data_IF_301151917085
#
_entry.id   IF_301151917085
#
_cell.length_a   1.000
_cell.length_b   1.000
_cell.length_c   1.000
_cell.angle_alpha   90.00
_cell.angle_beta   90.00
_cell.angle_gamma   90.00
#
_symmetry.space_group_name_H-M   'P 1'
#
loop_
_entity.id
_entity.type
_entity.pdbx_description
1 polymer ?
#
# COMPACT_ATOMS: atom_id res chain seq x y z
N UNK A 1 -47.52 -27.54 36.56
CA UNK A 1 -47.96 -27.88 35.36
C UNK A 1 -47.43 -26.51 34.94
N UNK A 2 -46.36 -25.90 34.53
CA UNK A 2 -45.49 -24.64 34.08
C UNK A 2 -46.45 -24.65 32.88
N UNK A 3 -47.03 -23.21 32.86
CA UNK A 3 -47.44 -22.61 31.82
C UNK A 3 -46.16 -22.15 30.93
N UNK A 4 -46.10 -22.88 29.59
CA UNK A 4 -45.24 -22.07 28.32
C UNK A 4 -45.88 -21.18 28.29
N UNK A 5 -45.63 -19.88 28.90
CA UNK A 5 -46.05 -18.74 28.10
C UNK A 5 -45.26 -18.43 26.73
N UNK A 6 -45.43 -18.72 25.83
CA UNK A 6 -44.26 -18.09 24.57
C UNK A 6 -44.46 -16.70 24.00
N UNK A 7 -44.12 -15.87 25.33
CA UNK A 7 -44.10 -14.38 25.52
C UNK A 7 -42.87 -14.06 24.26
N UNK A 8 -43.74 -13.38 23.31
CA UNK A 8 -42.82 -12.76 22.30
C UNK A 8 -42.34 -11.70 22.66
N UNK A 9 -40.69 -11.46 23.09
CA UNK A 9 -40.10 -10.02 23.21
C UNK A 9 -40.17 -9.10 22.56
N UNK A 10 -40.96 -8.04 22.48
CA UNK A 10 -40.99 -6.79 21.59
C UNK A 10 -39.74 -6.46 21.62
N UNK A 11 -38.35 -6.50 20.55
CA UNK A 11 -37.15 -5.96 20.60
C UNK A 11 -37.45 -4.13 20.85
N UNK A 12 -38.54 -3.49 20.28
CA UNK A 12 -38.60 -2.11 20.23
C UNK A 12 -38.87 -1.22 21.83
N UNK A 13 -39.53 -2.36 22.13
CA UNK A 13 -40.16 -2.06 23.68
C UNK A 13 -39.87 -2.73 24.86
N UNK A 14 -39.38 -4.24 24.51
CA UNK A 14 -38.91 -4.72 26.33
C UNK A 14 -37.33 -4.94 26.17
N UNK A 15 -36.56 -4.31 25.55
CA UNK A 15 -34.90 -4.12 25.47
C UNK A 15 -34.34 -3.10 26.33
N UNK A 16 -33.96 -2.79 26.66
CA UNK A 16 -33.39 -1.51 27.45
C UNK A 16 -31.67 -1.41 27.54
N UNK A 17 -31.26 -0.73 27.20
CA UNK A 17 -29.53 -1.00 27.06
C UNK A 17 -29.09 -1.69 26.02
N UNK A 18 -28.18 -2.51 26.09
CA UNK A 18 -27.13 -3.16 25.30
C UNK A 18 -27.68 -4.96 25.36
N UNK A 19 -28.33 -5.21 23.46
CA UNK A 19 -28.38 -6.77 23.74
C UNK A 19 -27.34 -6.87 23.86
N UNK A 20 -26.90 -7.96 25.06
CA UNK A 20 -25.96 -8.89 25.00
C UNK A 20 -25.53 -9.69 23.94
N UNK A 21 -24.23 -9.75 23.81
CA UNK A 21 -23.56 -10.62 22.42
C UNK A 21 -23.98 -11.92 22.36
N UNK A 22 -23.78 -12.10 23.65
CA UNK A 22 -24.59 -14.11 23.93
C UNK A 22 -25.96 -14.03 23.19
N UNK A 23 -26.55 -13.36 23.19
CA UNK A 23 -28.34 -13.43 22.75
C UNK A 23 -28.24 -13.49 21.03
N UNK A 24 -27.09 -13.26 20.65
CA UNK A 24 -27.08 -13.17 18.98
C UNK A 24 -26.38 -14.23 18.67
N UNK A 25 -26.87 -15.31 18.14
CA UNK A 25 -26.17 -16.29 18.15
C UNK A 25 -25.20 -17.28 18.65
N UNK A 26 -25.32 -17.19 20.04
CA UNK A 26 -24.38 -17.70 21.25
C UNK A 26 -22.98 -16.86 21.28
N UNK A 27 -23.06 -16.06 20.92
CA UNK A 27 -21.96 -15.17 20.44
C UNK A 27 -20.86 -15.78 20.02
N UNK A 28 -21.06 -16.69 18.85
CA UNK A 28 -20.55 -17.79 17.80
C UNK A 28 -19.75 -16.90 17.31
N UNK A 29 -18.42 -16.50 16.72
CA UNK A 29 -17.75 -15.93 15.78
C UNK A 29 -17.76 -14.13 16.16
N UNK A 30 -18.59 -13.64 17.34
CA UNK A 30 -18.15 -12.25 18.09
C UNK A 30 -17.27 -11.98 18.52
N UNK A 31 -15.96 -10.75 17.73
CA UNK A 31 -15.08 -10.58 18.17
C UNK A 31 -14.84 -8.69 18.02
N UNK A 32 -14.13 -8.51 18.36
CA UNK A 32 -13.87 -6.46 18.39
C UNK A 32 -14.06 -6.42 16.84
N UNK A 33 -13.89 -7.45 16.09
CA UNK A 33 -13.49 -7.42 14.28
C UNK A 33 -14.51 -7.62 13.46
N UNK A 34 -15.51 -7.92 14.35
CA UNK A 34 -16.81 -8.45 13.60
C UNK A 34 -17.83 -7.51 13.81
N UNK A 35 -18.79 -7.91 12.78
CA UNK A 35 -20.14 -7.30 13.31
C UNK A 35 -21.43 -8.32 12.83
N UNK A 36 -22.80 -7.90 13.27
CA UNK A 36 -23.71 -8.77 13.33
C UNK A 36 -24.73 -8.56 11.84
N UNK A 37 -24.23 -9.68 11.03
CA UNK A 37 -25.34 -9.15 10.13
C UNK A 37 -26.64 -9.39 10.32
N UNK A 38 -27.60 -8.98 8.73
CA UNK A 38 -28.60 -9.53 8.67
C UNK A 38 -29.23 -10.37 8.36
N UNK A 39 -28.23 -11.73 8.31
CA UNK A 39 -28.74 -13.03 8.42
C UNK A 39 -28.63 -13.60 9.68
N UNK A 40 -28.31 -13.11 10.63
CA UNK A 40 -28.04 -13.63 11.67
C UNK A 40 -26.74 -14.61 12.06
N UNK A 41 -25.96 -14.00 11.37
CA UNK A 41 -24.29 -13.89 11.72
C UNK A 41 -23.09 -13.23 12.04
N UNK A 42 -22.33 -13.70 12.87
CA UNK A 42 -21.35 -12.67 13.33
C UNK A 42 -19.90 -12.72 12.13
N UNK A 43 -19.83 -11.67 11.36
CA UNK A 43 -18.55 -11.86 10.47
C UNK A 43 -17.72 -10.57 9.91
N UNK A 44 -16.44 -10.75 9.68
CA UNK A 44 -15.99 -9.16 9.80
C UNK A 44 -16.30 -8.75 8.33
N UNK A 45 -15.97 -7.44 8.14
CA UNK A 45 -16.78 -6.76 6.72
C UNK A 45 -15.71 -7.18 6.44
N UNK A 46 -16.52 -7.37 4.85
CA UNK A 46 -15.60 -8.06 3.53
C UNK A 46 -16.11 -6.66 2.74
N UNK A 47 -14.43 -7.10 1.94
CA UNK A 47 -14.17 -5.45 1.26
C UNK A 47 -13.50 -4.75 1.90
N UNK A 48 -12.56 -3.90 1.04
CA UNK A 48 -12.24 -2.40 1.39
C UNK A 48 -10.44 -2.82 1.65
N UNK A 49 -9.82 -1.47 2.23
CA UNK A 49 -8.37 -1.69 2.01
C UNK A 49 -8.12 -2.12 4.12
N UNK A 50 -7.53 -3.38 3.97
CA UNK A 50 -7.03 -3.65 5.37
C UNK A 50 -5.83 -3.13 5.38
N UNK A 51 -5.15 -1.97 6.30
CA UNK A 51 -4.09 -1.69 7.19
C UNK A 51 -3.17 -3.13 7.51
N UNK A 52 -1.96 -2.92 6.56
CA UNK A 52 -0.87 -4.17 6.84
C UNK A 52 -0.02 -3.96 7.76
N UNK A 53 0.63 -2.55 7.66
CA UNK A 53 2.36 -2.09 8.19
C UNK A 53 1.85 -0.80 7.94
N UNK A 54 2.58 0.00 9.15
CA UNK A 54 3.60 1.84 9.14
C UNK A 54 5.10 1.20 9.41
N UNK A 55 5.33 2.41 8.12
CA UNK A 55 6.90 2.69 8.64
C UNK A 55 6.90 3.98 8.72
N UNK A 56 7.68 4.57 9.61
CA UNK A 56 7.68 6.00 9.98
C UNK A 56 9.36 6.71 9.88
N UNK A 57 9.55 7.25 8.99
CA UNK A 57 11.31 7.47 9.15
C UNK A 57 11.31 9.04 9.70
N UNK A 58 12.77 9.07 10.90
CA UNK A 58 12.47 10.33 11.13
C UNK A 58 13.95 10.46 11.68
N UNK A 59 14.79 9.60 11.14
CA UNK A 59 15.87 9.41 11.03
C UNK A 59 16.85 9.47 9.27
N UNK A 60 17.74 9.49 9.07
CA UNK A 60 17.82 9.04 8.15
C UNK A 60 18.49 7.74 7.87
N UNK A 61 17.89 6.61 6.86
CA UNK A 61 17.37 5.52 6.27
C UNK A 61 17.83 5.72 4.88
N UNK A 62 18.74 4.40 4.80
CA UNK A 62 19.21 3.67 3.41
C UNK A 62 18.10 2.91 2.35
N UNK A 63 17.26 2.56 3.35
CA UNK A 63 16.27 2.06 2.75
C UNK A 63 14.72 1.74 3.48
N UNK A 64 13.41 1.89 2.96
CA UNK A 64 12.59 1.19 3.57
C UNK A 64 12.07 0.00 2.89
N UNK A 65 11.79 -1.03 4.08
CA UNK A 65 11.69 -2.29 2.93
C UNK A 65 10.09 -3.03 3.96
N UNK A 66 9.28 -3.23 2.97
CA UNK A 66 8.33 -4.49 3.42
C UNK A 66 8.26 -5.96 2.60
N UNK A 67 8.48 -6.69 3.47
CA UNK A 67 8.37 -8.16 3.25
C UNK A 67 7.65 -8.98 3.58
N UNK A 68 7.04 -9.94 3.04
CA UNK A 68 6.07 -11.00 3.48
C UNK A 68 6.53 -11.78 4.48
N UNK A 69 5.77 -12.08 6.04
CA UNK A 69 5.51 -12.79 6.77
C UNK A 69 6.36 -12.00 7.67
N UNK A 70 6.60 -10.18 7.51
CA UNK A 70 7.03 -9.42 8.51
C UNK A 70 6.35 -8.27 8.57
N UNK A 71 6.17 -8.08 10.00
CA UNK A 71 5.69 -6.53 10.53
C UNK A 71 4.50 -6.54 10.23
N UNK A 72 3.31 -7.69 9.87
CA UNK A 72 2.11 -8.15 9.29
C UNK A 72 2.05 -7.86 8.09
N UNK A 73 2.90 -7.28 6.67
CA UNK A 73 2.83 -7.95 5.54
C UNK A 73 2.88 -8.95 5.06
N UNK A 74 2.14 -9.44 3.95
CA UNK A 74 2.03 -10.31 3.61
C UNK A 74 1.35 -10.66 1.89
N UNK A 75 2.47 -10.02 0.84
CA UNK A 75 1.91 -10.27 -0.33
C UNK A 75 1.71 -11.68 -0.83
N UNK A 76 1.56 -12.51 -0.26
CA UNK A 76 1.58 -13.46 -0.25
C UNK A 76 0.27 -14.60 0.11
N UNK A 77 -0.33 -13.69 0.90
CA UNK A 77 -2.05 -14.00 1.04
C UNK A 77 -2.59 -14.18 0.08
N UNK A 78 -3.57 -15.53 0.29
CA UNK A 78 -4.97 -15.62 -0.65
C UNK A 78 -5.98 -15.04 -0.21
N UNK A 79 -5.67 -13.96 1.00
CA UNK A 79 -7.21 -13.10 1.45
C UNK A 79 -6.78 -12.27 0.48
N UNK A 80 -5.87 -11.38 -0.05
CA UNK A 80 -5.45 -10.03 -0.94
C UNK A 80 -5.42 -10.73 -2.51
N UNK A 81 -6.22 -9.48 -3.13
CA UNK A 81 -5.97 -9.93 -4.68
C UNK A 81 -5.24 -8.92 -5.18
N UNK A 82 -4.95 -7.27 -3.80
CA UNK A 82 -4.09 -6.38 -4.73
C UNK A 82 -3.66 -5.68 -3.34
N UNK A 83 -2.45 -4.62 -3.96
CA UNK A 83 -1.90 -4.02 -2.86
C UNK A 83 -1.74 -2.31 -2.82
N UNK A 84 -1.87 -1.59 -1.42
CA UNK A 84 -1.57 -0.60 -2.51
C UNK A 84 -0.54 0.38 -1.03
N UNK A 85 0.00 0.86 -1.46
CA UNK A 85 0.90 1.29 -0.97
C UNK A 85 1.24 3.23 -0.81
N UNK A 86 1.33 3.44 0.18
CA UNK A 86 0.86 4.85 0.65
C UNK A 86 1.95 5.78 1.12
N UNK A 87 2.71 6.46 0.64
CA UNK A 87 3.55 7.37 0.97
C UNK A 87 3.56 8.84 1.55
N UNK A 88 3.74 9.52 1.90
CA UNK A 88 3.54 11.09 2.15
C UNK A 88 4.85 11.41 3.11
N UNK A 89 5.03 12.85 3.16
CA UNK A 89 6.45 13.56 3.81
C UNK A 89 7.56 12.90 3.10
N UNK A 90 7.77 12.21 2.26
CA UNK A 90 9.10 11.73 1.65
C UNK A 90 10.07 12.91 1.12
N UNK A 91 10.87 12.70 2.15
CA UNK A 91 12.27 13.92 1.76
C UNK A 91 13.73 13.01 1.85
N UNK A 92 14.78 13.39 1.28
CA UNK A 92 15.70 12.53 0.81
C UNK A 92 16.61 13.98 0.98
N UNK A 93 18.70 12.96 1.28
CA UNK A 93 19.53 13.41 2.20
C UNK A 93 19.83 14.51 0.71
N UNK A 94 19.28 14.11 -0.57
CA UNK A 94 20.43 14.31 -1.51
C UNK A 94 19.22 15.33 -2.16
N UNK A 95 19.84 16.53 -2.88
CA UNK A 95 18.39 17.61 -3.52
C UNK A 95 18.96 16.48 -4.86
N UNK A 96 17.68 17.07 -5.56
CA UNK A 96 17.67 16.34 -6.83
C UNK A 96 17.90 15.04 -7.36
N UNK A 97 18.03 13.99 -5.61
CA UNK A 97 18.21 12.57 -6.23
C UNK A 97 16.92 12.13 -6.23
N UNK A 98 17.35 10.91 -6.88
CA UNK A 98 16.05 9.81 -7.47
C UNK A 98 15.72 8.99 -6.46
N UNK A 99 14.32 9.25 -6.19
CA UNK A 99 13.80 7.89 -5.43
C UNK A 99 13.14 6.15 -6.07
N UNK A 100 13.60 5.36 -5.66
CA UNK A 100 13.94 4.02 -6.30
C UNK A 100 12.75 3.11 -5.87
N UNK A 101 12.46 2.01 -6.77
CA UNK A 101 11.78 1.07 -6.31
C UNK A 101 12.18 -0.49 -6.70
N UNK A 102 12.69 -1.57 -5.90
CA UNK A 102 12.84 -2.92 -6.29
C UNK A 102 12.05 -3.82 -5.62
N UNK A 103 11.59 -5.00 -6.58
CA UNK A 103 11.41 -6.24 -5.65
C UNK A 103 11.86 -7.12 -5.63
N UNK A 104 11.51 -8.19 -4.61
CA UNK A 104 12.13 -9.49 -4.32
C UNK A 104 10.90 -10.53 -4.57
N UNK A 105 11.27 -11.29 -4.78
CA UNK A 105 11.17 -12.72 -4.89
C UNK A 105 11.64 -14.32 -4.09
N UNK A 106 12.53 -13.64 -3.28
CA UNK A 106 13.02 -14.59 -2.35
C UNK A 106 13.29 -14.19 -0.94
N UNK A 107 11.98 -13.79 -0.16
CA UNK A 107 11.91 -13.43 1.06
C UNK A 107 13.04 -12.32 1.42
N UNK A 108 13.09 -11.29 0.41
CA UNK A 108 14.11 -10.00 0.52
C UNK A 108 15.47 -10.10 0.77
N UNK A 109 15.93 -11.02 0.46
CA UNK A 109 17.25 -11.92 0.22
C UNK A 109 17.99 -11.41 -0.97
N UNK A 110 17.33 -10.93 -2.07
CA UNK A 110 17.75 -10.20 -3.13
C UNK A 110 16.62 -9.24 -4.01
N UNK A 111 16.80 -7.67 -4.12
CA UNK A 111 16.40 -7.30 -4.73
C UNK A 111 16.47 -6.73 -6.59
N UNK A 112 16.34 -7.55 -7.30
CA UNK A 112 17.57 -7.85 -8.30
C UNK A 112 16.19 -8.36 -9.95
N UNK A 113 14.92 -8.33 -9.16
CA UNK A 113 14.25 -8.85 -10.22
C UNK A 113 14.24 -7.72 -11.37
N UNK A 114 14.01 -7.98 -12.73
CA UNK A 114 14.23 -7.10 -13.69
C UNK A 114 12.63 -5.95 -14.16
N UNK A 115 12.66 -5.33 -14.05
CA UNK A 115 11.59 -3.76 -14.28
C UNK A 115 11.57 -3.08 -15.74
N UNK A 116 10.47 -3.25 -15.48
CA UNK A 116 10.08 -2.02 -17.28
C UNK A 116 9.01 -1.10 -16.63
N UNK A 117 9.46 -0.13 -17.05
CA UNK A 117 8.83 1.34 -16.56
C UNK A 117 8.16 1.97 -17.92
N UNK A 118 6.78 2.35 -18.34
CA UNK A 118 6.67 3.45 -19.05
C UNK A 118 5.74 4.75 -18.27
N UNK A 119 6.13 5.83 -18.33
CA UNK A 119 6.20 7.23 -17.59
C UNK A 119 5.80 8.67 -18.33
N UNK A 120 4.84 9.04 -17.00
CA UNK A 120 4.56 10.19 -17.92
C UNK A 120 4.96 11.55 -17.02
N UNK A 121 5.19 12.57 -17.19
CA UNK A 121 5.92 13.56 -16.24
C UNK A 121 4.76 14.89 -16.68
N UNK A 122 4.44 15.44 -15.29
CA UNK A 122 3.92 16.97 -16.13
C UNK A 122 4.79 17.79 -14.88
N UNK A 123 5.28 18.86 -15.32
CA UNK A 123 5.75 19.78 -14.49
C UNK A 123 5.38 21.11 -14.89
N UNK A 124 5.43 21.90 -13.39
CA UNK A 124 5.03 23.00 -13.35
C UNK A 124 6.06 24.25 -12.63
N UNK A 125 6.44 24.89 -13.37
CA UNK A 125 7.01 26.54 -12.87
C UNK A 125 6.28 27.43 -12.26
N UNK A 126 6.91 28.35 -12.06
CA UNK A 126 6.22 29.73 -11.40
C UNK A 126 6.33 30.19 -13.21
N UNK A 127 7.18 29.74 -14.28
CA UNK A 127 7.23 30.79 -15.45
C UNK A 127 6.43 29.98 -16.71
N UNK A 128 5.60 28.31 -16.38
CA UNK A 128 4.88 28.11 -17.27
C UNK A 128 4.82 26.35 -16.69
N UNK A 129 4.15 25.86 -17.46
CA UNK A 129 4.30 24.28 -17.55
C UNK A 129 4.41 23.04 -18.56
N UNK A 130 5.00 22.65 -18.45
CA UNK A 130 5.07 21.46 -19.57
C UNK A 130 4.97 19.87 -19.58
N UNK A 131 4.63 19.58 -20.24
CA UNK A 131 4.46 17.96 -20.09
C UNK A 131 4.77 17.21 -21.21
N UNK A 132 5.94 16.00 -20.59
CA UNK A 132 6.37 14.84 -21.19
C UNK A 132 5.94 13.15 -21.29
N UNK A 133 5.57 12.87 -22.03
CA UNK A 133 5.06 11.22 -22.19
C UNK A 133 5.89 10.15 -22.79
N UNK A 134 6.30 9.25 -22.50
CA UNK A 134 6.88 8.10 -23.21
C UNK A 134 8.13 8.18 -22.73
N UNK A 135 8.22 8.00 -21.44
CA UNK A 135 9.61 7.72 -20.88
C UNK A 135 9.86 6.24 -20.52
N UNK A 136 10.41 5.64 -21.31
CA UNK A 136 10.62 4.39 -21.16
C UNK A 136 11.83 3.82 -20.41
N UNK A 137 11.87 3.55 -19.24
CA UNK A 137 12.92 2.65 -18.33
C UNK A 137 12.84 0.96 -18.24
N UNK A 138 13.88 0.64 -18.10
CA UNK A 138 14.62 -0.76 -18.12
C UNK A 138 15.45 -0.77 -16.84
N UNK A 139 14.93 -1.45 -16.12
CA UNK A 139 16.55 -1.71 -14.46
C UNK A 139 16.85 -3.47 -15.13
N UNK A 140 17.56 -3.81 -15.70
CA UNK A 140 18.66 -4.86 -15.29
C UNK A 140 18.90 -5.26 -13.62
N UNK A 141 19.46 -4.40 -13.14
CA UNK A 141 19.91 -4.25 -11.72
C UNK A 141 18.90 -4.29 -10.55
N UNK A 142 17.43 -4.56 -10.64
CA UNK A 142 16.35 -4.42 -9.97
C UNK A 142 16.16 -3.26 -9.23
N UNK A 143 16.33 -1.85 -9.75
CA UNK A 143 15.71 -1.11 -8.91
C UNK A 143 15.63 -0.07 -10.29
N UNK A 144 14.36 0.79 -10.12
CA UNK A 144 13.91 1.42 -11.15
C UNK A 144 13.37 2.91 -9.87
N UNK A 145 14.06 4.15 -10.89
CA UNK A 145 13.46 5.19 -10.60
C UNK A 145 12.05 5.55 -10.67
N UNK A 146 11.54 5.28 -9.64
CA UNK A 146 9.73 5.83 -9.59
C UNK A 146 9.65 7.56 -9.72
N UNK A 147 10.43 8.24 -8.85
CA UNK A 147 10.47 9.88 -8.91
C UNK A 147 11.79 10.46 -9.18
N UNK A 148 11.98 11.22 -9.82
CA UNK A 148 13.56 12.02 -10.00
C UNK A 148 13.40 13.27 -9.21
N UNK A 149 14.48 13.54 -9.19
CA UNK A 149 14.90 14.97 -8.97
C UNK A 149 13.88 15.24 -7.31
N UNK A 150 13.68 14.40 -6.73
CA UNK A 150 13.16 14.48 -4.99
C UNK A 150 14.01 15.69 -4.40
N UNK A 151 13.44 16.66 -4.26
CA UNK A 151 13.90 17.49 -3.30
C UNK A 151 14.15 17.05 -1.72
N UNK A 152 15.29 17.63 -1.17
CA UNK A 152 15.96 17.82 0.13
C UNK A 152 15.69 18.87 1.35
N UNK A 153 14.85 19.72 0.55
CA UNK A 153 14.26 21.21 1.53
C UNK A 153 13.06 19.92 2.65
N UNK A 154 12.91 20.39 3.75
CA UNK A 154 11.65 20.02 4.61
C UNK A 154 10.42 20.76 4.49
N UNK A 155 10.36 21.24 3.63
CA UNK A 155 8.96 22.16 3.32
C UNK A 155 8.60 21.37 1.85
N UNK A 156 9.21 20.35 1.08
CA UNK A 156 8.96 20.24 -0.26
C UNK A 156 9.16 18.47 -0.23
N UNK A 157 8.59 17.83 0.57
CA UNK A 157 7.60 16.74 0.64
C UNK A 157 6.98 16.24 -0.43
N UNK A 158 7.90 15.32 -0.84
CA UNK A 158 6.82 14.27 -1.77
C UNK A 158 5.50 13.41 -1.59
N UNK A 159 4.46 13.33 -2.17
CA UNK A 159 3.69 11.99 -1.91
C UNK A 159 3.64 11.01 -2.73
N UNK A 160 3.21 9.99 -2.74
CA UNK A 160 2.81 9.50 -3.66
C UNK A 160 2.20 8.22 -3.23
N UNK A 161 1.26 7.05 -3.96
CA UNK A 161 0.54 5.90 -4.15
C UNK A 161 1.13 4.81 -5.02
N UNK A 162 1.00 4.07 -4.82
CA UNK A 162 1.57 2.81 -5.55
C UNK A 162 0.29 1.50 -5.78
N UNK A 163 -0.45 1.41 -6.34
CA UNK A 163 -0.96 0.40 -7.00
C UNK A 163 -0.33 -0.98 -7.48
N UNK A 164 -0.90 -2.40 -6.83
CA UNK A 164 0.04 -3.51 -6.56
C UNK A 164 -0.94 -4.31 -7.00
N UNK A 165 -0.85 -5.23 -8.60
CA UNK A 165 -1.44 -6.38 -8.86
C UNK A 165 -1.05 -7.58 -9.21
N UNK A 166 -1.53 -8.36 -8.79
CA UNK A 166 -1.32 -9.54 -9.21
C UNK A 166 0.12 -10.42 -8.36
N UNK A 167 0.80 -9.69 -7.11
CA UNK A 167 1.82 -10.28 -6.46
C UNK A 167 2.17 -11.13 -6.04
N UNK A 168 0.41 -11.54 -5.77
CA UNK A 168 0.88 -12.96 -5.58
C UNK A 168 0.62 -14.67 -6.53
N UNK A 169 0.44 -13.81 -7.80
CA UNK A 169 0.33 -14.75 -8.80
C UNK A 169 1.78 -15.46 -9.15
N UNK A 170 1.73 -16.68 -9.54
CA UNK A 170 2.34 -18.03 -10.03
C UNK A 170 2.35 -18.09 -11.67
N UNK A 171 1.52 -17.39 -12.30
CA UNK A 171 1.31 -17.48 -13.76
C UNK A 171 1.35 -16.42 -14.10
N UNK A 172 0.89 -14.87 -13.61
CA UNK A 172 0.59 -14.09 -14.21
C UNK A 172 1.32 -12.80 -14.07
N UNK A 173 2.06 -12.29 -15.03
CA UNK A 173 2.39 -10.90 -15.02
C UNK A 173 1.96 -9.88 -13.88
N UNK A 174 3.50 -9.12 -13.04
CA UNK A 174 2.73 -8.53 -12.14
C UNK A 174 3.03 -6.72 -12.26
N UNK A 175 1.77 -6.07 -12.08
CA UNK A 175 2.33 -4.79 -12.25
C UNK A 175 1.93 -3.55 -10.92
N UNK A 176 3.08 -2.82 -11.03
CA UNK A 176 2.80 -1.31 -10.16
C UNK A 176 2.06 -0.15 -11.03
N UNK A 177 1.20 0.55 -10.74
CA UNK A 177 0.53 1.94 -11.02
C UNK A 177 1.22 2.77 -9.52
N UNK A 178 2.25 3.33 -10.05
CA UNK A 178 3.12 4.32 -9.33
C UNK A 178 2.17 6.42 -10.20
N UNK A 179 1.24 6.70 -8.87
CA UNK A 179 1.49 7.82 -9.29
C UNK A 179 2.03 8.91 -7.73
N UNK A 180 2.81 9.63 -8.01
CA UNK A 180 3.48 10.66 -7.07
C UNK A 180 3.64 12.11 -7.63
N UNK A 181 3.54 13.38 -6.43
CA UNK A 181 3.41 14.21 -6.23
C UNK A 181 5.46 14.99 -5.97
N UNK A 182 5.57 15.50 -6.23
CA UNK A 182 6.69 16.00 -6.31
C UNK A 182 7.07 17.63 -6.04
N UNK A 183 7.83 18.40 -5.00
CA UNK A 183 8.67 19.71 -5.31
C UNK A 183 9.86 19.24 -5.41
N UNK A 184 10.50 19.40 -6.42
CA UNK A 184 11.74 20.04 -6.77
C UNK A 184 11.96 21.17 -6.29
N UNK A 185 13.04 21.57 -5.94
CA UNK A 185 13.74 22.74 -5.45
C UNK A 185 13.44 23.78 -6.30
N UNK A 186 13.44 25.18 -6.26
CA UNK A 186 13.04 26.11 -6.21
C UNK A 186 11.45 26.19 -7.33
N UNK A 187 10.76 25.84 -6.19
CA UNK A 187 9.27 25.77 -6.49
C UNK A 187 8.41 25.06 -8.12
N UNK A 188 9.56 24.27 -8.37
CA UNK A 188 8.98 22.99 -9.60
C UNK A 188 8.14 22.11 -9.30
N UNK A 189 7.23 22.14 -9.39
CA UNK A 189 6.08 21.06 -9.01
C UNK A 189 6.06 19.84 -10.13
N UNK A 190 6.36 18.94 -9.72
CA UNK A 190 6.03 17.46 -10.65
C UNK A 190 5.14 16.60 -10.17
N UNK A 191 3.82 16.16 -11.41
CA UNK A 191 3.55 14.96 -11.57
C UNK A 191 3.90 13.82 -12.10
N UNK A 192 3.89 12.79 -11.52
CA UNK A 192 4.51 11.56 -12.24
C UNK A 192 3.34 10.51 -12.28
N UNK A 193 3.18 9.46 -13.05
CA UNK A 193 2.72 8.71 -13.76
C UNK A 193 3.37 7.74 -14.00
N UNK A 194 3.30 6.53 -13.54
CA UNK A 194 4.03 5.21 -14.27
C UNK A 194 3.48 4.02 -14.25
N UNK A 195 3.52 3.34 -15.03
CA UNK A 195 3.06 1.61 -14.88
C UNK A 195 4.18 1.08 -15.01
N UNK A 196 4.72 0.12 -13.92
CA UNK A 196 5.66 -0.86 -13.82
C UNK A 196 5.53 -1.92 -13.70
N UNK A 197 5.76 -2.87 -14.85
CA UNK A 197 6.09 -4.12 -15.12
C UNK A 197 7.27 -4.99 -14.38
N UNK A 198 6.31 -5.90 -13.52
CA UNK A 198 7.78 -7.35 -13.05
C UNK A 198 8.25 -7.86 -14.33
N UNK A 199 8.98 -8.02 -14.51
CA UNK A 199 9.70 -9.37 -15.57
C UNK A 199 9.05 -11.13 -14.96
N UNK A 200 9.14 -11.13 -13.91
CA UNK A 200 9.07 -12.11 -13.26
C UNK A 200 7.02 -12.47 -13.30
N UNK A 201 7.30 -14.26 -13.55
CA UNK A 201 5.54 -14.47 -13.75
C UNK A 201 5.24 -15.82 -13.10
N UNK A 202 6.31 -16.47 -12.81
CA UNK A 202 6.48 -18.13 -11.91
C UNK A 202 6.38 -17.96 -10.78
N UNK A 203 6.70 -16.94 -10.54
CA UNK A 203 7.30 -16.45 -8.49
C UNK A 203 6.50 -15.28 -7.91
N UNK A 204 5.64 -14.98 -7.08
CA UNK A 204 4.94 -13.93 -6.33
C UNK A 204 5.64 -13.20 -5.80
N UNK A 205 5.44 -12.14 -5.75
CA UNK A 205 6.48 -10.89 -5.63
C UNK A 205 5.94 -11.21 -4.05
N UNK A 206 7.15 -11.33 -2.71
CA UNK A 206 7.43 -11.18 -1.62
C UNK A 206 7.85 -9.75 -0.76
N UNK A 207 9.01 -8.96 -1.60
CA UNK A 207 8.88 -8.11 -1.32
C UNK A 207 9.24 -6.89 -1.69
N UNK A 208 8.98 -5.13 -1.29
CA UNK A 208 9.48 -3.96 -1.96
C UNK A 208 10.33 -3.33 -1.40
N UNK A 209 11.37 -2.96 -1.76
CA UNK A 209 12.15 -1.93 -1.07
C UNK A 209 12.41 -0.80 -1.96
N UNK A 210 12.36 0.35 -1.22
CA UNK A 210 12.19 1.83 -1.44
C UNK A 210 13.83 2.45 -1.13
N UNK A 211 14.49 2.94 -1.68
CA UNK A 211 16.11 3.59 -1.80
C UNK A 211 16.74 4.85 -2.34
N UNK A 212 17.23 5.29 -2.34
CA UNK A 212 17.54 6.71 -2.44
C UNK A 212 18.95 6.37 -3.99
N UNK A 213 18.77 6.69 -5.04
CA UNK A 213 20.45 6.42 -6.26
C UNK A 213 21.44 6.97 -5.07
N UNK A 214 21.78 8.14 -4.59
CA UNK A 214 22.90 8.21 -4.40
C UNK A 214 22.95 9.06 -2.43
N UNK A 215 21.73 8.87 -1.86
CA UNK A 215 21.47 9.46 -0.66
C UNK A 215 20.84 8.11 0.23
N UNK A 216 20.13 8.76 1.51
CA UNK A 216 18.88 7.96 2.07
C UNK A 216 17.49 9.09 2.04
N UNK A 217 16.94 8.04 2.69
CA UNK A 217 15.73 8.65 3.01
C UNK A 217 15.20 9.88 4.33
N UNK A 218 15.61 10.98 4.59
CA UNK A 218 15.67 11.79 5.37
C UNK A 218 14.29 11.55 6.37
N UNK A 219 13.06 11.77 5.81
CA UNK A 219 12.09 11.88 6.44
C UNK A 219 10.75 10.95 5.23
N UNK A 220 9.77 10.38 6.22
CA UNK A 220 8.50 10.04 5.02
C UNK A 220 7.96 8.57 6.25
N UNK A 221 6.61 8.71 6.15
CA UNK A 221 5.50 7.73 6.40
C UNK A 221 5.04 7.00 5.23
N UNK A 222 5.35 5.59 5.47
CA UNK A 222 5.22 4.67 4.63
C UNK A 222 3.99 3.49 4.79
N UNK A 223 2.69 3.34 4.26
CA UNK A 223 1.56 2.18 4.73
C UNK A 223 1.31 1.42 3.65
N UNK A 224 1.24 0.13 4.12
CA UNK A 224 0.92 -1.16 3.20
C UNK A 224 -0.57 -1.59 3.79
N UNK A 225 -1.67 -1.50 2.43
CA UNK A 225 -2.78 -1.80 3.10
C UNK A 225 -2.87 -2.95 1.33
N UNK A 226 -3.39 -4.20 2.47
CA UNK A 226 -4.55 -5.13 1.60
C UNK A 226 -5.92 -4.96 1.12
N UNK A 227 -6.18 -5.32 0.18
CA UNK A 227 -7.41 -5.56 -0.62
C UNK A 227 -8.19 -6.73 -0.81
N UNK A 228 -8.68 -7.21 0.00
CA UNK A 228 -9.74 -8.57 -0.08
C UNK A 228 -10.26 -8.54 -1.09
N UNK A 229 -10.39 -9.94 -1.68
CA UNK A 229 -11.23 -10.75 -2.67
C UNK A 229 -12.66 -10.42 -1.97
N UNK A 230 -13.46 -9.52 -2.96
CA UNK A 230 -15.09 -9.69 -2.52
C UNK A 230 -15.61 -10.98 -2.78
#
# INVERSE_FOLDING_TARGET
TGSSSTTFVNAATNITGNLPVANLNGGSSASSSTFWRGDGAWAAASGGLVHMATTEISSNTASVTFISGTGGVDFNSGAYENFLIIANGVTLTNDDDSFRISVSIDAGSNYNSQLYMAQDTVEMTQSGSSASAGQVGQSSSGAIAMLDSVGNNLGNASAFHIWCYDFNSTTQKKYMQVEGLMEQHNLIYKKRSSLINIAERTVAVDGIRFNCNAGSIAKGKFRVYGITKG
#
